data_IF_317335704241
#
_entry.id   IF_317335704241
#
_cell.length_a   1.000
_cell.length_b   1.000
_cell.length_c   1.000
_cell.angle_alpha   90.00
_cell.angle_beta   90.00
_cell.angle_gamma   90.00
#
_symmetry.space_group_name_H-M   'P 1'
#
loop_
_entity.id
_entity.type
_entity.pdbx_description
1 polymer ?
#
# COMPACT_ATOMS: atom_id res chain seq x y z
N UNK A 1 -9.57 -31.00 -6.90
CA UNK A 1 -9.72 -29.68 -6.63
C UNK A 1 -8.90 -28.69 -7.57
N UNK A 2 -8.86 -27.57 -8.15
CA UNK A 2 -8.44 -26.60 -8.93
C UNK A 2 -8.85 -25.47 -8.11
N UNK A 3 -8.02 -25.01 -7.66
CA UNK A 3 -8.54 -23.44 -6.99
C UNK A 3 -7.75 -22.52 -7.24
N UNK A 4 -8.63 -20.96 -8.02
CA UNK A 4 -7.72 -20.11 -8.80
C UNK A 4 -7.36 -18.61 -7.18
N UNK A 5 -6.72 -18.36 -6.64
CA UNK A 5 -6.58 -17.33 -5.68
C UNK A 5 -6.31 -15.74 -6.74
N UNK A 6 -7.62 -15.66 -6.83
CA UNK A 6 -7.78 -14.08 -7.30
C UNK A 6 -7.79 -13.04 -6.58
N UNK A 7 -6.97 -12.00 -7.01
CA UNK A 7 -7.01 -10.98 -6.34
C UNK A 7 -7.17 -9.30 -6.91
N UNK A 8 -8.08 -8.46 -6.85
CA UNK A 8 -8.79 -7.70 -7.84
C UNK A 8 -9.04 -7.95 -9.51
N UNK A 9 -9.43 -8.73 -9.44
CA UNK A 9 -9.70 -9.59 -10.81
C UNK A 9 -8.89 -10.17 -11.92
N UNK A 10 -7.59 -10.17 -10.79
CA UNK A 10 -6.17 -11.05 -11.38
C UNK A 10 -6.02 -12.16 -11.03
N UNK A 11 -5.91 -12.93 -11.62
CA UNK A 11 -5.38 -14.44 -11.38
C UNK A 11 -4.06 -15.10 -11.31
N UNK A 12 -3.46 -14.82 -9.39
CA UNK A 12 -2.49 -14.90 -9.26
C UNK A 12 -1.53 -16.57 -8.95
N UNK A 13 -2.64 -17.25 -8.33
CA UNK A 13 -1.94 -18.52 -8.29
C UNK A 13 -3.21 -19.64 -8.12
N UNK A 14 -2.73 -20.64 -9.05
CA UNK A 14 -3.68 -21.76 -8.78
C UNK A 14 -3.03 -22.87 -8.72
N UNK A 15 -3.65 -23.50 -7.57
CA UNK A 15 -3.61 -24.63 -6.29
C UNK A 15 -4.03 -26.07 -7.38
N UNK A 16 -3.80 -27.06 -7.04
CA UNK A 16 -3.99 -27.98 -7.94
C UNK A 16 -4.07 -29.09 -6.94
N UNK A 17 -4.95 -29.61 -5.93
CA UNK A 17 -5.28 -30.51 -4.62
C UNK A 17 -5.82 -31.81 -5.09
N UNK A 18 -5.14 -32.79 -5.06
CA UNK A 18 -5.82 -34.10 -5.28
C UNK A 18 -6.79 -34.46 -4.14
N UNK A 19 -8.31 -35.09 -4.33
CA UNK A 19 -9.33 -35.86 -3.97
C UNK A 19 -8.77 -36.57 -2.57
N UNK A 20 -7.82 -37.61 -3.47
CA UNK A 20 -7.43 -38.98 -2.30
C UNK A 20 -6.43 -38.18 -1.42
N UNK A 21 -5.70 -36.99 -1.83
CA UNK A 21 -4.57 -36.88 -0.59
C UNK A 21 -5.33 -35.69 0.54
N UNK A 22 -6.62 -35.17 0.19
CA UNK A 22 -7.42 -34.45 1.12
C UNK A 22 -7.62 -35.64 2.04
N UNK A 23 -8.88 -37.02 1.71
CA UNK A 23 -9.29 -37.58 2.37
C UNK A 23 -8.10 -38.51 3.79
N UNK A 24 -6.96 -38.58 2.32
CA UNK A 24 -5.86 -39.50 3.41
C UNK A 24 -4.76 -38.79 4.29
N UNK A 25 -4.76 -37.58 4.29
CA UNK A 25 -3.95 -36.39 5.37
C UNK A 25 -5.01 -35.64 5.70
N UNK A 26 -6.24 -36.00 6.26
CA UNK A 26 -7.22 -35.57 7.29
C UNK A 26 -6.71 -35.92 8.31
N UNK A 27 -6.32 -36.77 8.67
CA UNK A 27 -6.18 -37.34 10.04
C UNK A 27 -4.26 -37.46 10.30
N UNK A 28 -3.69 -36.88 9.44
CA UNK A 28 -2.50 -37.57 9.19
C UNK A 28 -1.61 -36.57 10.23
N UNK A 29 -0.59 -36.77 11.33
CA UNK A 29 -0.25 -35.92 12.01
C UNK A 29 0.79 -34.90 11.04
N UNK A 30 1.54 -35.61 10.21
CA UNK A 30 1.61 -33.91 9.15
C UNK A 30 1.16 -34.12 8.24
N UNK A 31 -0.19 -33.77 8.22
CA UNK A 31 -1.33 -34.00 7.13
C UNK A 31 -1.31 -32.48 6.38
N UNK A 32 -0.85 -31.44 7.33
CA UNK A 32 -0.54 -29.84 6.59
C UNK A 32 0.64 -29.81 5.68
N UNK A 33 1.74 -30.52 6.02
CA UNK A 33 2.83 -30.28 5.43
C UNK A 33 3.30 -30.63 4.62
N UNK A 34 2.69 -32.42 4.50
CA UNK A 34 2.51 -33.45 3.25
C UNK A 34 1.20 -32.80 2.45
N UNK A 35 0.27 -32.20 2.62
CA UNK A 35 -0.72 -31.62 1.88
C UNK A 35 -0.10 -30.45 1.05
N UNK A 36 0.65 -29.94 1.68
CA UNK A 36 1.24 -28.72 0.90
C UNK A 36 2.46 -29.22 -0.19
N UNK A 37 2.98 -30.01 0.14
CA UNK A 37 4.35 -30.72 -0.81
C UNK A 37 3.39 -31.69 -1.61
N UNK A 38 2.22 -32.31 -1.10
CA UNK A 38 1.56 -32.62 -2.74
C UNK A 38 0.86 -31.90 -3.49
N UNK A 39 0.84 -31.10 -3.32
CA UNK A 39 -0.60 -29.62 -3.89
C UNK A 39 0.73 -29.20 -4.94
N UNK A 40 -0.22 -29.05 -6.44
CA UNK A 40 0.59 -28.36 -7.65
C UNK A 40 0.72 -26.81 -7.19
N UNK A 41 1.34 -26.30 -6.91
CA UNK A 41 1.22 -24.45 -6.52
C UNK A 41 1.77 -23.72 -7.54
N UNK A 42 1.28 -23.12 -8.74
CA UNK A 42 1.66 -22.90 -9.91
C UNK A 42 1.15 -21.40 -10.46
N UNK A 43 1.49 -20.78 -11.13
CA UNK A 43 1.09 -19.00 -11.49
C UNK A 43 0.07 -19.56 -12.47
N UNK A 44 -1.26 -18.74 -12.00
CA UNK A 44 -2.41 -19.06 -12.51
C UNK A 44 -2.61 -18.32 -13.85
N UNK A 45 -3.50 -19.44 -14.79
CA UNK A 45 -3.58 -18.51 -16.16
C UNK A 45 -4.83 -17.34 -15.94
N UNK A 46 -4.58 -16.59 -17.05
CA UNK A 46 -5.80 -15.51 -17.23
C UNK A 46 -6.03 -15.44 -18.97
N UNK A 47 -7.75 -15.35 -19.01
CA UNK A 47 -8.43 -14.40 -17.86
C UNK A 47 -8.82 -15.83 -17.16
N UNK A 48 -9.62 -15.44 -16.26
CA UNK A 48 -10.23 -16.44 -15.30
C UNK A 48 -12.11 -16.19 -15.41
N UNK A 49 -12.69 -17.01 -15.12
CA UNK A 49 -14.04 -17.06 -14.92
C UNK A 49 -14.33 -16.64 -13.72
N UNK A 50 -15.51 -15.42 -13.17
CA UNK A 50 -15.71 -15.07 -11.94
C UNK A 50 -16.71 -16.60 -11.63
N UNK A 51 -16.77 -16.14 -10.19
CA UNK A 51 -17.80 -17.39 -9.86
C UNK A 51 -19.26 -16.33 -9.74
N UNK A 52 -20.43 -17.29 -10.36
CA UNK A 52 -20.84 -16.40 -10.96
C UNK A 52 -22.30 -15.52 -9.48
N UNK A 53 -22.53 -14.20 -9.61
CA UNK A 53 -23.19 -13.45 -8.39
C UNK A 53 -21.78 -12.62 -7.94
N UNK A 54 -20.39 -12.98 -7.98
CA UNK A 54 -19.28 -12.18 -7.47
C UNK A 54 -19.51 -10.80 -7.84
N UNK A 55 -19.77 -9.90 -9.16
CA UNK A 55 -19.95 -8.88 -9.13
C UNK A 55 -21.31 -8.74 -9.84
N UNK A 56 -21.46 -7.42 -9.84
CA UNK A 56 -20.95 -6.37 -9.36
C UNK A 56 -20.83 -6.63 -7.56
N UNK A 57 -19.64 -6.02 -7.16
CA UNK A 57 -19.04 -5.74 -5.73
C UNK A 57 -19.67 -4.56 -4.52
N UNK A 58 -19.82 -4.18 -4.08
CA UNK A 58 -20.00 -2.58 -3.32
C UNK A 58 -19.53 -3.40 -1.45
N UNK A 59 -19.17 -2.37 -1.23
CA UNK A 59 -18.23 -2.50 0.03
C UNK A 59 -18.55 -0.84 0.48
N UNK A 60 -19.12 -1.16 2.29
CA UNK A 60 -18.21 0.52 2.81
C UNK A 60 -18.50 0.45 4.10
N UNK A 61 -17.41 1.01 4.86
CA UNK A 61 -17.45 1.42 6.19
C UNK A 61 -17.30 2.75 6.86
N UNK A 62 -17.89 2.54 7.74
CA UNK A 62 -18.02 3.81 8.75
C UNK A 62 -16.79 3.88 9.82
N UNK A 63 -16.37 4.18 10.44
CA UNK A 63 -15.47 3.78 11.74
C UNK A 63 -14.64 5.89 11.98
N UNK A 64 -14.31 5.11 13.09
CA UNK A 64 -13.52 6.05 13.81
C UNK A 64 -11.80 6.39 13.19
N UNK A 65 -11.21 7.63 12.75
CA UNK A 65 -9.93 7.66 12.90
C UNK A 65 -8.88 8.45 13.62
N UNK A 66 -7.76 7.93 13.39
CA UNK A 66 -6.69 8.54 14.29
C UNK A 66 -5.72 9.27 13.28
N UNK A 67 -4.97 10.46 13.83
CA UNK A 67 -4.19 11.00 12.53
C UNK A 67 -3.13 11.02 13.67
N UNK A 68 -1.96 10.46 13.73
CA UNK A 68 -0.83 11.35 14.81
C UNK A 68 0.17 12.22 14.14
N UNK A 69 0.62 13.37 14.60
CA UNK A 69 1.96 14.01 14.21
C UNK A 69 2.93 14.01 15.19
N UNK A 70 3.75 13.79 15.34
CA UNK A 70 5.38 13.36 15.82
C UNK A 70 6.08 14.29 15.54
N UNK A 71 6.69 15.03 16.81
CA UNK A 71 8.37 15.97 16.14
C UNK A 71 7.88 17.30 15.71
N UNK A 72 6.63 18.14 15.75
CA UNK A 72 6.69 19.03 15.77
C UNK A 72 7.28 19.92 16.87
N UNK A 73 8.38 21.52 16.58
CA UNK A 73 9.00 21.54 17.18
C UNK A 73 8.42 22.80 18.43
N UNK A 74 7.28 23.42 18.02
CA UNK A 74 6.44 24.02 18.92
C UNK A 74 5.42 23.35 19.95
N UNK A 75 4.52 22.15 19.40
CA UNK A 75 4.27 20.93 19.97
C UNK A 75 4.78 19.61 19.94
N UNK A 76 5.18 18.58 21.11
CA UNK A 76 5.97 17.47 19.90
C UNK A 76 4.59 16.41 19.86
N UNK A 77 3.71 16.42 20.16
CA UNK A 77 2.78 15.81 19.93
C UNK A 77 1.26 15.58 19.49
N UNK A 78 0.61 16.17 18.55
CA UNK A 78 -0.71 16.47 17.88
C UNK A 78 -1.13 15.08 17.29
N UNK A 79 -2.43 15.34 17.34
CA UNK A 79 -3.58 14.22 17.15
C UNK A 79 -4.77 14.78 16.48
N UNK A 80 -5.36 14.26 15.52
CA UNK A 80 -6.62 14.64 14.95
C UNK A 80 -7.45 13.15 15.41
N UNK A 81 -8.61 13.23 15.57
CA UNK A 81 -9.70 12.39 15.83
C UNK A 81 -10.65 12.57 14.72
N UNK A 82 -11.30 11.98 13.87
CA UNK A 82 -12.84 12.02 13.55
C UNK A 82 -13.22 10.57 13.17
N UNK A 83 -14.23 10.71 12.15
CA UNK A 83 -15.13 10.05 11.57
C UNK A 83 -14.43 9.91 10.31
N UNK A 84 -14.16 8.44 9.37
CA UNK A 84 -13.69 7.92 8.36
C UNK A 84 -14.71 7.53 7.21
N UNK A 85 -15.17 7.61 5.88
CA UNK A 85 -16.25 6.95 5.59
C UNK A 85 -15.22 6.34 3.86
N UNK A 86 -15.14 5.12 4.07
CA UNK A 86 -14.48 4.45 3.28
C UNK A 86 -16.04 3.99 2.36
N UNK A 87 -15.84 3.78 0.83
CA UNK A 87 -16.45 2.89 -0.21
C UNK A 87 -15.57 2.44 -0.87
N UNK A 88 -15.68 0.96 -1.61
CA UNK A 88 -15.25 0.79 -2.76
C UNK A 88 -16.60 -0.24 -3.75
N UNK A 89 -16.29 0.22 -4.98
CA UNK A 89 -17.52 -0.73 -6.05
C UNK A 89 -16.20 -1.53 -7.06
N UNK A 90 -16.98 -2.68 -7.12
CA UNK A 90 -15.93 -2.78 -7.93
C UNK A 90 -17.26 -3.90 -9.64
N UNK A 91 -17.38 -3.06 -10.34
CA UNK A 91 -18.41 -3.72 -11.13
C UNK A 91 -17.74 -4.80 -11.76
N UNK A 92 -16.83 -5.47 -12.31
CA UNK A 92 -16.28 -6.06 -13.17
C UNK A 92 -14.83 -6.47 -12.49
N UNK A 93 -14.49 -8.06 -13.00
CA UNK A 93 -13.10 -8.22 -12.67
C UNK A 93 -11.86 -7.25 -13.21
N UNK A 94 -11.30 -6.87 -12.33
CA UNK A 94 -10.31 -5.80 -12.55
C UNK A 94 -10.24 -4.83 -12.49
N UNK A 95 -11.79 -4.32 -12.30
CA UNK A 95 -11.66 -2.76 -12.30
C UNK A 95 -12.55 -2.37 -11.27
N UNK A 96 -12.08 -1.66 -10.32
CA UNK A 96 -12.18 -0.77 -9.04
C UNK A 96 -12.37 0.64 -8.51
N UNK A 97 -13.41 1.11 -8.39
CA UNK A 97 -13.34 2.37 -7.69
C UNK A 97 -13.77 2.74 -6.39
N UNK A 98 -12.60 3.57 -5.86
CA UNK A 98 -12.77 3.52 -4.20
C UNK A 98 -12.86 5.10 -3.67
N UNK A 99 -13.23 5.11 -2.57
CA UNK A 99 -13.14 6.59 -2.25
C UNK A 99 -12.78 6.68 -0.96
N UNK A 100 -12.57 7.47 0.10
CA UNK A 100 -11.94 8.12 1.45
C UNK A 100 -12.26 9.08 1.83
N UNK A 101 -13.52 9.27 2.41
CA UNK A 101 -13.36 10.83 3.10
C UNK A 101 -13.16 10.67 4.92
N UNK A 102 -12.96 12.17 5.56
CA UNK A 102 -12.58 12.14 6.51
C UNK A 102 -12.97 13.45 7.14
N UNK A 103 -13.79 13.08 8.22
CA UNK A 103 -14.38 14.56 9.05
C UNK A 103 -13.88 14.88 10.63
N UNK A 104 -12.88 15.21 10.44
CA UNK A 104 -12.15 15.79 12.11
C UNK A 104 -13.57 16.18 13.01
N UNK A 105 -13.48 16.01 13.99
CA UNK A 105 -15.00 15.70 15.01
C UNK A 105 -13.32 16.52 16.23
N UNK A 106 -12.61 16.41 16.40
CA UNK A 106 -11.54 17.24 17.20
C UNK A 106 -10.09 16.56 17.68
N UNK A 107 -9.37 17.65 17.86
CA UNK A 107 -7.72 17.44 17.34
C UNK A 107 -7.66 18.70 17.00
N UNK A 108 -5.84 18.67 17.22
CA UNK A 108 -4.56 20.02 17.18
C UNK A 108 -4.17 20.05 16.39
N UNK A 109 -3.83 19.04 14.72
CA UNK A 109 -3.31 19.17 13.95
C UNK A 109 -3.20 20.91 13.00
N UNK A 110 -4.46 21.75 13.21
CA UNK A 110 -4.67 22.72 12.33
C UNK A 110 -4.30 23.88 13.24
N UNK A 111 -3.86 23.50 14.56
CA UNK A 111 -3.13 24.29 14.59
C UNK A 111 -1.73 24.81 14.62
N UNK A 112 -0.83 24.22 13.86
CA UNK A 112 0.15 23.93 13.57
C UNK A 112 0.47 25.24 12.63
N UNK A 113 0.63 25.92 13.07
CA UNK A 113 0.88 27.67 12.18
C UNK A 113 2.64 27.37 11.71
N UNK A 114 3.57 26.61 11.62
CA UNK A 114 4.63 26.81 11.36
C UNK A 114 4.55 26.51 9.62
N UNK A 115 5.31 27.46 8.52
CA UNK A 115 5.13 27.57 7.30
C UNK A 115 6.33 26.47 6.79
N UNK A 116 6.19 25.60 5.71
CA UNK A 116 7.86 25.31 5.03
C UNK A 116 8.47 26.06 4.98
N UNK A 117 9.82 25.72 5.00
CA UNK A 117 10.96 26.23 4.63
C UNK A 117 11.35 25.55 4.06
N UNK A 118 11.25 24.49 3.28
CA UNK A 118 11.83 23.79 2.31
C UNK A 118 12.22 24.80 0.74
N UNK A 119 12.98 24.98 0.38
CA UNK A 119 13.68 25.56 -0.69
C UNK A 119 12.99 24.57 -1.87
N UNK A 120 12.91 23.57 -2.26
CA UNK A 120 12.26 22.34 -3.10
C UNK A 120 10.61 22.84 -3.45
N UNK A 121 10.41 21.85 -4.16
CA UNK A 121 8.82 22.09 -4.69
C UNK A 121 8.36 21.33 -3.10
N UNK A 122 7.22 21.85 -2.66
CA UNK A 122 6.79 21.20 -1.42
C UNK A 122 5.74 20.21 -1.71
N UNK A 123 5.78 19.41 -1.74
CA UNK A 123 4.89 17.73 -2.08
C UNK A 123 4.93 16.94 -0.87
N UNK A 124 5.40 17.63 0.58
CA UNK A 124 5.09 17.20 1.93
C UNK A 124 5.14 18.07 3.22
N UNK A 125 6.01 19.03 2.68
CA UNK A 125 6.21 19.76 3.64
C UNK A 125 5.26 20.84 4.68
N UNK A 126 3.85 20.82 3.23
CA UNK A 126 2.94 21.84 3.42
C UNK A 126 1.91 20.89 4.09
N UNK A 127 1.87 19.97 4.96
CA UNK A 127 0.93 19.81 5.58
C UNK A 127 -0.08 20.05 6.66
N UNK A 128 0.90 21.04 7.03
CA UNK A 128 -0.12 21.67 8.12
C UNK A 128 -1.30 22.54 7.66
N UNK A 129 -0.72 22.35 6.29
CA UNK A 129 -1.56 23.52 5.33
C UNK A 129 -3.34 22.91 5.60
N UNK A 130 -3.03 21.62 4.93
CA UNK A 130 -3.76 20.69 4.42
C UNK A 130 -4.77 20.33 5.94
N UNK A 131 -3.59 20.31 6.84
CA UNK A 131 -4.30 19.75 8.48
C UNK A 131 -5.44 21.29 8.63
N UNK A 132 -5.14 22.02 8.50
CA UNK A 132 -6.08 23.45 8.57
C UNK A 132 -7.34 23.35 7.68
N UNK A 133 -7.04 22.94 6.61
CA UNK A 133 -7.89 23.59 5.58
C UNK A 133 -9.02 22.38 5.30
N UNK A 134 -8.29 21.21 5.49
CA UNK A 134 -9.26 19.97 5.05
C UNK A 134 -9.90 19.59 6.53
N UNK A 135 -10.12 20.76 7.16
CA UNK A 135 -11.04 20.40 8.45
C UNK A 135 -12.62 19.78 8.74
N UNK A 136 -13.10 20.41 7.62
CA UNK A 136 -14.52 20.59 6.92
C UNK A 136 -14.69 19.57 5.94
N UNK A 137 -14.57 18.30 6.07
CA UNK A 137 -14.96 17.05 4.69
C UNK A 137 -13.35 16.82 4.13
N UNK A 138 -12.71 16.60 4.40
CA UNK A 138 -11.15 15.32 3.48
C UNK A 138 -11.52 14.67 2.27
N UNK A 139 -11.12 14.95 1.44
CA UNK A 139 -11.63 13.39 0.50
C UNK A 139 -10.15 13.24 0.05
N UNK A 140 -9.85 12.04 1.06
CA UNK A 140 -8.20 11.69 1.44
C UNK A 140 -7.61 10.70 -0.25
N UNK A 141 -9.02 9.75 -0.99
CA UNK A 141 -8.99 9.66 -1.91
C UNK A 141 -9.86 8.99 -2.61
N UNK A 142 -9.60 9.37 -4.10
CA UNK A 142 -11.14 9.15 -5.00
C UNK A 142 -10.46 8.43 -6.11
N UNK A 143 -10.30 7.25 -6.39
CA UNK A 143 -9.74 6.56 -7.78
C UNK A 143 -10.65 5.84 -8.58
N UNK A 144 -10.25 5.52 -9.78
CA UNK A 144 -10.75 4.30 -10.37
C UNK A 144 -9.32 3.93 -10.79
N UNK A 145 -9.88 1.98 -10.75
CA UNK A 145 -8.01 1.40 -10.70
C UNK A 145 -8.48 0.28 -11.96
N UNK A 146 -7.58 -0.07 -12.44
CA UNK A 146 -7.79 -0.98 -13.36
C UNK A 146 -6.68 -2.09 -13.32
N UNK A 147 -6.54 -2.87 -13.04
CA UNK A 147 -5.99 -4.29 -12.60
C UNK A 147 -6.19 -4.90 -13.86
N UNK A 148 -4.62 -5.75 -13.83
CA UNK A 148 -4.62 -7.11 -15.15
C UNK A 148 -3.68 -7.63 -15.08
N UNK A 149 -3.89 -8.72 -15.85
CA UNK A 149 -2.95 -9.69 -15.88
C UNK A 149 -1.95 -9.74 -17.41
N UNK A 150 -1.21 -8.85 -17.74
CA UNK A 150 -0.80 -8.86 -19.39
C UNK A 150 0.05 -9.87 -19.64
N UNK A 151 0.35 -10.79 -18.94
CA UNK A 151 1.09 -12.51 -19.01
C UNK A 151 1.34 -13.44 -18.39
N UNK A 152 2.00 -14.21 -18.15
CA UNK A 152 2.58 -15.07 -17.16
C UNK A 152 3.49 -14.46 -16.15
N UNK A 153 3.12 -14.32 -15.04
CA UNK A 153 3.68 -14.03 -13.72
C UNK A 153 3.83 -12.29 -13.69
N UNK A 154 3.03 -11.54 -14.82
CA UNK A 154 3.60 -10.12 -14.83
C UNK A 154 1.97 -9.38 -14.64
N UNK A 155 1.69 -8.69 -14.00
CA UNK A 155 0.51 -7.72 -13.10
C UNK A 155 0.56 -6.57 -13.82
N UNK A 156 -0.82 -5.89 -14.32
CA UNK A 156 -0.73 -4.47 -14.54
C UNK A 156 -1.65 -3.55 -13.67
N UNK A 157 -1.24 -2.43 -13.28
CA UNK A 157 -2.41 -1.55 -12.47
C UNK A 157 -2.24 0.06 -13.49
N UNK A 158 -3.46 0.54 -13.77
CA UNK A 158 -3.45 1.39 -14.10
C UNK A 158 -4.50 2.35 -13.29
N UNK A 159 -4.31 3.41 -12.43
CA UNK A 159 -5.02 4.06 -11.45
C UNK A 159 -5.48 5.90 -11.86
N UNK A 160 -6.27 6.34 -11.83
CA UNK A 160 -6.33 7.46 -12.26
C UNK A 160 -7.22 7.98 -10.93
N UNK A 161 -7.66 9.59 -10.72
CA UNK A 161 -8.46 10.26 -9.48
C UNK A 161 -7.21 10.66 -8.65
N UNK A 162 -7.94 11.25 -7.97
CA UNK A 162 -7.61 11.38 -6.07
C UNK A 162 -6.53 10.75 -5.86
N UNK A 163 -5.45 10.24 -6.02
CA UNK A 163 -4.59 9.44 -5.31
C UNK A 163 -4.10 9.23 -4.15
N UNK A 164 -3.85 10.17 -3.66
CA UNK A 164 -3.40 10.50 -2.12
C UNK A 164 -4.04 11.71 -1.56
N UNK A 165 -3.81 12.76 -0.22
CA UNK A 165 -4.24 13.42 0.47
C UNK A 165 -3.68 14.95 -0.40
N UNK A 166 -2.46 14.87 -1.13
CA UNK A 166 -1.83 16.11 -1.07
C UNK A 166 -1.87 16.21 -3.00
N UNK A 167 -2.02 14.75 -3.52
CA UNK A 167 -1.81 14.74 -5.39
C UNK A 167 -2.77 13.64 -5.47
N UNK A 168 -3.34 13.96 -7.19
CA UNK A 168 -4.19 13.41 -8.06
C UNK A 168 -3.30 13.07 -9.12
N UNK A 169 -4.56 12.72 -10.34
CA UNK A 169 -3.38 12.26 -11.93
C UNK A 169 -3.91 10.65 -11.69
N UNK A 170 -2.45 10.50 -12.91
CA UNK A 170 -2.51 9.26 -12.97
C UNK A 170 -1.00 8.20 -12.58
N UNK A 171 -0.88 6.75 -12.42
CA UNK A 171 -0.06 6.18 -11.95
C UNK A 171 -0.25 5.04 -12.91
N UNK A 172 0.50 4.53 -13.27
CA UNK A 172 0.99 3.05 -13.56
C UNK A 172 1.86 2.41 -13.54
N UNK A 173 1.48 1.02 -12.77
CA UNK A 173 2.90 0.11 -12.70
C UNK A 173 2.30 -0.95 -13.40
N UNK A 174 3.64 -2.07 -13.57
CA UNK A 174 3.74 -3.14 -14.45
C UNK A 174 4.78 -4.06 -12.82
N UNK A 175 4.63 -4.85 -12.33
CA UNK A 175 5.08 -5.61 -11.76
C UNK A 175 5.24 -7.28 -12.39
N UNK A 176 6.63 -7.90 -12.57
CA UNK A 176 6.79 -9.11 -12.70
C UNK A 176 7.18 -10.02 -11.33
N UNK A 177 6.52 -10.96 -11.33
CA UNK A 177 7.05 -11.12 -10.24
C UNK A 177 6.17 -13.48 -10.24
N UNK A 178 6.81 -14.16 -10.05
CA UNK A 178 7.03 -15.37 -10.30
C UNK A 178 6.20 -15.99 -8.74
N UNK A 179 5.71 -16.85 -9.08
CA UNK A 179 4.96 -17.59 -8.05
C UNK A 179 5.78 -18.12 -7.42
N UNK A 180 6.73 -18.66 -7.52
CA UNK A 180 7.93 -19.74 -7.10
C UNK A 180 9.15 -18.66 -6.18
N UNK A 181 9.56 -17.19 -6.84
CA UNK A 181 10.46 -16.67 -6.73
C UNK A 181 10.82 -15.88 -5.08
N UNK A 182 11.72 -15.83 -4.65
CA UNK A 182 11.58 -14.91 -3.74
C UNK A 182 12.02 -13.15 -4.05
N UNK A 183 11.92 -13.17 -5.64
CA UNK A 183 12.10 -11.87 -5.91
C UNK A 183 10.81 -11.07 -6.94
N UNK A 184 10.94 -10.20 -6.72
CA UNK A 184 10.51 -9.46 -8.09
C UNK A 184 10.75 -8.53 -8.25
N UNK A 185 10.21 -7.96 -9.38
CA UNK A 185 10.51 -6.35 -9.94
C UNK A 185 9.44 -5.43 -10.55
N UNK A 186 9.25 -4.39 -10.36
CA UNK A 186 8.41 -3.14 -10.87
C UNK A 186 8.71 -2.07 -11.36
N UNK A 187 8.26 -1.54 -12.21
CA UNK A 187 8.02 -0.41 -12.83
C UNK A 187 6.72 0.56 -12.61
N UNK A 188 7.05 1.81 -12.20
CA UNK A 188 5.97 2.97 -12.10
C UNK A 188 6.18 3.87 -12.87
N UNK A 189 5.07 4.40 -13.59
CA UNK A 189 5.31 5.74 -14.19
C UNK A 189 3.68 6.45 -13.70
N UNK A 190 4.19 7.83 -13.26
CA UNK A 190 3.14 8.42 -12.61
C UNK A 190 3.08 9.98 -13.16
N UNK A 191 2.04 10.41 -13.43
CA UNK A 191 1.35 12.37 -14.36
C UNK A 191 0.75 12.71 -12.95
N UNK A 192 1.25 13.54 -11.55
CA UNK A 192 0.69 13.95 -10.59
C UNK A 192 0.51 15.26 -10.90
N UNK A 193 -0.64 15.95 -10.65
CA UNK A 193 -0.88 17.25 -10.01
C UNK A 193 -1.12 17.67 -8.58
N UNK A 194 -0.69 18.32 -7.66
CA UNK A 194 -0.88 18.77 -6.31
C UNK A 194 -1.99 19.42 -6.00
N UNK A 195 -3.06 18.78 -5.38
CA UNK A 195 -4.50 19.04 -4.96
C UNK A 195 -3.98 20.49 -4.14
N UNK A 196 -5.16 20.86 -4.17
CA UNK A 196 -6.08 22.21 -3.10
C UNK A 196 -5.96 21.74 -1.90
N UNK A 197 -5.63 22.62 -0.83
CA UNK A 197 -5.46 22.47 0.60
C UNK A 197 -6.83 22.27 1.57
N UNK A 198 -7.63 22.47 0.42
CA UNK A 198 -9.18 22.14 0.94
C UNK A 198 -9.36 20.72 1.26
N UNK A 199 -8.58 20.27 0.01
CA UNK A 199 -8.58 18.93 0.23
C UNK A 199 -10.10 18.23 -0.76
N UNK A 200 -10.30 19.47 -1.73
CA UNK A 200 -12.05 18.72 -2.03
C UNK A 200 -11.22 17.94 -3.82
N UNK A 201 -11.99 18.97 -4.56
CA UNK A 201 -11.75 18.41 -6.37
C UNK A 201 -10.69 18.98 -6.88
N UNK A 202 -9.94 20.39 -6.38
CA UNK A 202 -9.64 21.22 -6.88
C UNK A 202 -7.68 20.99 -7.38
N UNK A 203 -6.98 21.66 -7.91
CA UNK A 203 -5.70 21.34 -7.83
C UNK A 203 -5.08 22.40 -8.16
N UNK A 204 -3.13 22.47 -7.81
CA UNK A 204 -2.57 23.56 -7.98
C UNK A 204 -2.23 23.48 -8.64
N UNK A 205 -1.27 24.80 -9.23
CA UNK A 205 -0.36 24.88 -10.68
C UNK A 205 0.85 23.76 -10.66
N UNK A 206 0.96 22.97 -9.71
CA UNK A 206 2.47 21.97 -9.33
C UNK A 206 1.77 20.74 -10.11
N UNK A 207 2.94 20.49 -10.86
CA UNK A 207 2.62 19.04 -12.26
C UNK A 207 3.88 18.41 -11.94
N UNK A 208 3.89 17.53 -11.92
CA UNK A 208 5.33 16.36 -11.82
C UNK A 208 5.24 15.14 -12.33
N UNK A 209 6.00 14.79 -13.18
CA UNK A 209 6.14 13.30 -13.54
C UNK A 209 7.00 12.53 -13.10
N UNK A 210 6.72 11.36 -11.97
CA UNK A 210 7.54 10.18 -11.15
C UNK A 210 7.39 9.20 -11.64
N UNK A 211 8.69 8.42 -11.75
CA UNK A 211 8.88 6.89 -11.99
C UNK A 211 9.72 6.07 -11.15
N UNK A 212 9.69 4.56 -10.92
CA UNK A 212 10.51 4.20 -9.91
C UNK A 212 10.61 2.50 -10.91
N UNK A 213 11.78 1.98 -10.56
CA UNK A 213 12.28 0.90 -10.61
C UNK A 213 12.52 -0.16 -9.18
N UNK A 214 11.42 -0.84 -9.05
CA UNK A 214 11.36 -1.39 -7.75
C UNK A 214 11.75 -2.88 -8.30
N UNK A 215 12.89 -3.64 -6.80
CA UNK A 215 13.50 -4.46 -6.50
C UNK A 215 12.95 -5.07 -4.85
N UNK A 216 12.03 -6.28 -5.32
CA UNK A 216 11.50 -7.15 -3.44
C UNK A 216 12.40 -7.64 -3.59
N UNK A 217 12.95 -8.52 -2.17
CA UNK A 217 13.34 -9.28 -1.79
C UNK A 217 12.49 -10.06 -0.41
N UNK A 218 12.30 -11.47 -0.81
CA UNK A 218 11.34 -12.35 0.69
C UNK A 218 13.02 -12.84 1.16
N UNK A 219 13.52 -12.25 2.61
CA UNK A 219 14.68 -12.41 3.06
C UNK A 219 14.18 -13.82 3.90
N UNK A 220 13.11 -14.20 3.74
CA UNK A 220 12.53 -15.52 4.65
C UNK A 220 12.23 -14.94 6.54
N UNK A 221 12.01 -15.80 7.11
CA UNK A 221 11.09 -15.04 8.60
C UNK A 221 10.60 -13.80 8.61
N UNK A 222 9.85 -13.58 8.01
CA UNK A 222 9.41 -12.79 7.78
C UNK A 222 9.55 -11.39 7.34
N UNK A 223 11.06 -11.49 6.93
CA UNK A 223 11.92 -10.33 7.09
C UNK A 223 11.48 -10.15 5.19
N UNK A 224 11.63 -8.62 4.88
CA UNK A 224 11.34 -8.54 3.53
C UNK A 224 11.80 -7.04 3.22
N UNK A 225 13.16 -6.83 2.52
CA UNK A 225 13.76 -5.79 1.63
C UNK A 225 13.25 -5.15 0.21
N UNK A 226 13.25 -4.24 0.39
CA UNK A 226 13.06 -3.15 -1.52
C UNK A 226 13.57 -1.74 -1.36
N UNK A 227 14.16 -2.13 -2.75
CA UNK A 227 14.84 -0.72 -3.25
C UNK A 227 14.15 -0.33 -4.13
N UNK A 228 13.90 0.99 -4.03
CA UNK A 228 12.75 1.74 -5.19
C UNK A 228 14.40 3.14 -5.81
N UNK A 229 14.19 2.69 -7.03
CA UNK A 229 15.28 3.51 -7.53
C UNK A 229 14.37 4.44 -8.88
N UNK A 230 14.70 5.69 -8.88
CA UNK A 230 13.92 6.66 -9.71
C UNK A 230 13.80 8.15 -9.24
N UNK A 231 12.62 8.68 -10.20
CA UNK A 231 12.52 10.39 -9.43
C UNK A 231 11.30 10.73 -8.70
N UNK A 232 11.34 11.09 -7.34
CA UNK A 232 10.93 11.51 -6.50
C UNK A 232 9.95 12.65 -6.82
N UNK A 233 8.60 13.02 -6.16
CA UNK A 233 7.44 14.49 -6.37
C UNK A 233 8.32 15.53 -6.22
N UNK A 234 9.74 16.16 -5.87
CA UNK A 234 10.10 16.89 -5.73
C UNK A 234 11.23 17.33 -7.20
N UNK A 235 10.89 16.29 -8.09
CA UNK A 235 11.53 16.16 -9.15
C UNK A 235 13.01 15.63 -8.99
N UNK A 236 13.55 15.12 -7.96
CA UNK A 236 14.77 14.94 -7.62
C UNK A 236 14.91 13.53 -8.42
N UNK A 237 16.36 12.44 -7.98
CA UNK A 237 16.22 11.49 -8.72
C UNK A 237 17.18 10.64 -7.52
N UNK A 238 16.78 9.92 -7.05
CA UNK A 238 17.73 8.88 -6.07
C UNK A 238 16.99 7.43 -5.66
N UNK A 239 17.06 6.94 -4.68
CA UNK A 239 16.90 5.38 -4.31
C UNK A 239 17.11 5.41 -2.79
N UNK A 240 15.43 4.72 -2.57
CA UNK A 240 14.94 4.01 -0.89
C UNK A 240 15.10 2.98 -0.72
N UNK A 241 15.95 2.46 0.05
CA UNK A 241 16.17 1.22 0.49
C UNK A 241 15.11 1.50 1.54
N UNK A 242 14.14 0.05 1.86
CA UNK A 242 13.18 -0.79 2.93
C UNK A 242 13.97 -1.82 3.31
N UNK A 243 13.19 -2.07 4.56
CA UNK A 243 13.49 -3.39 5.41
C UNK A 243 12.59 -3.24 6.13
N UNK A 244 11.10 -4.53 6.38
CA UNK A 244 9.90 -4.58 6.49
C UNK A 244 9.96 -6.02 7.48
N UNK A 245 10.00 -6.41 8.69
CA UNK A 245 9.24 -7.27 9.26
C UNK A 245 7.93 -7.68 9.21
N UNK A 246 7.41 -8.30 8.88
CA UNK A 246 6.27 -9.00 9.20
C UNK A 246 6.19 -10.43 10.57
N UNK A 247 5.18 -10.01 11.39
CA UNK A 247 5.37 -10.85 12.02
C UNK A 247 4.14 -11.96 12.15
N UNK A 248 3.74 -13.32 12.41
CA UNK A 248 2.81 -14.42 12.23
C UNK A 248 1.60 -13.68 13.31
N UNK A 249 1.05 -12.77 14.18
CA UNK A 249 -0.04 -12.14 14.61
C UNK A 249 -0.35 -10.71 13.81
N UNK A 250 0.10 -10.53 12.61
CA UNK A 250 -0.58 -9.48 11.57
C UNK A 250 0.18 -8.20 12.08
N UNK A 251 1.23 -8.18 12.79
CA UNK A 251 2.34 -6.67 13.15
C UNK A 251 3.30 -6.65 11.86
N UNK A 252 3.13 -5.67 11.52
CA UNK A 252 4.56 -5.20 10.79
C UNK A 252 5.67 -4.05 11.34
N UNK A 253 6.64 -4.27 11.15
CA UNK A 253 7.56 -2.95 11.42
C UNK A 253 8.87 -3.00 10.40
N UNK A 254 8.80 -1.56 9.98
CA UNK A 254 9.81 -1.29 9.06
C UNK A 254 10.82 -0.27 9.28
N UNK A 255 11.99 0.22 8.28
CA UNK A 255 12.34 1.18 8.60
C UNK A 255 12.54 1.48 7.01
N UNK A 256 12.99 2.27 6.44
CA UNK A 256 13.65 3.01 5.31
C UNK A 256 14.51 4.00 5.26
N UNK A 257 15.12 4.27 4.31
CA UNK A 257 16.47 5.41 3.92
C UNK A 257 16.00 6.18 2.69
N UNK A 258 16.11 7.32 2.33
CA UNK A 258 15.65 7.66 0.96
C UNK A 258 16.94 8.62 0.83
N UNK A 259 18.40 8.52 -0.37
CA UNK A 259 18.93 8.91 -0.56
C UNK A 259 18.67 9.61 -2.12
N UNK A 260 18.54 10.89 -2.04
CA UNK A 260 18.58 11.56 -3.49
C UNK A 260 19.98 12.49 -3.87
N UNK A 261 19.70 13.42 -5.16
CA UNK A 261 20.91 14.39 -5.66
C UNK A 261 20.71 15.36 -5.07
N UNK A 262 19.80 15.66 -4.18
CA UNK A 262 19.08 16.83 -3.13
C UNK A 262 20.20 17.05 -2.62
N UNK A 263 21.22 18.43 -2.60
CA UNK A 263 22.36 19.09 -1.62
C UNK A 263 22.22 18.48 -0.14
N UNK A 264 22.55 18.19 0.56
CA UNK A 264 22.27 18.00 1.59
C UNK A 264 21.79 19.12 2.72
N UNK A 265 22.55 20.22 2.33
CA UNK A 265 22.41 21.73 2.82
C UNK A 265 21.01 22.30 2.52
N UNK A 266 20.34 21.61 1.08
CA UNK A 266 18.84 21.72 0.44
C UNK A 266 17.79 21.18 1.12
N UNK A 267 17.97 20.25 1.81
CA UNK A 267 17.20 19.48 2.07
C UNK A 267 17.01 19.38 3.61
N UNK A 268 17.66 20.53 4.16
CA UNK A 268 17.03 21.22 5.10
C UNK A 268 17.95 20.49 6.66
N UNK A 269 17.06 20.41 7.75
CA UNK A 269 17.58 19.54 8.96
C UNK A 269 17.37 17.81 8.08
N UNK A 270 18.90 17.67 8.31
CA UNK A 270 18.80 16.33 7.98
C UNK A 270 19.78 15.95 6.77
N UNK A 271 20.18 14.90 6.11
CA UNK A 271 21.10 15.04 4.92
C UNK A 271 19.94 13.88 4.26
N UNK A 272 18.96 13.11 4.36
CA UNK A 272 18.31 12.45 3.53
C UNK A 272 16.91 11.97 3.99
N UNK A 273 15.49 11.31 3.55
CA UNK A 273 14.58 10.94 3.96
C UNK A 273 14.73 9.83 4.94
N UNK A 274 14.08 9.75 6.00
CA UNK A 274 14.50 8.17 6.98
C UNK A 274 13.05 7.83 7.74
N UNK A 275 12.56 6.61 8.08
CA UNK A 275 11.57 6.83 8.67
C UNK A 275 11.54 5.25 9.53
N UNK A 276 10.41 4.99 10.51
CA UNK A 276 10.11 3.82 10.82
C UNK A 276 8.72 3.79 10.39
N UNK A 277 8.22 2.35 10.21
CA UNK A 277 6.86 2.42 9.73
C UNK A 277 6.38 1.51 10.84
N UNK A 278 4.90 1.49 11.27
CA UNK A 278 4.27 0.45 12.19
C UNK A 278 3.09 0.13 11.81
N UNK A 279 2.56 -1.34 11.67
CA UNK A 279 1.37 -1.38 11.18
C UNK A 279 0.82 -2.34 11.97
N UNK A 280 -0.43 -2.12 12.94
CA UNK A 280 -0.87 -2.57 13.79
C UNK A 280 -2.51 -2.91 13.05
N UNK A 281 -2.87 -4.43 12.85
CA UNK A 281 -3.78 -4.94 12.84
C UNK A 281 -4.76 -4.78 13.91
N UNK A 282 -6.13 -4.32 12.49
CA UNK A 282 -7.44 -4.45 13.24
C UNK A 282 -8.49 -5.28 14.13
N UNK A 283 -7.56 -6.32 13.64
CA UNK A 283 -8.28 -7.52 14.72
C UNK A 283 -7.81 -7.16 15.79
N UNK A 284 -6.56 -6.87 16.10
CA UNK A 284 -6.08 -7.35 17.63
C UNK A 284 -6.83 -5.79 18.24
N UNK A 285 -7.76 -4.87 17.44
CA UNK A 285 -8.38 -3.99 18.09
C UNK A 285 -9.77 -4.47 18.44
N UNK A 286 -10.32 -5.14 17.11
CA UNK A 286 -11.59 -5.10 17.28
C UNK A 286 -12.41 -6.67 17.26
N UNK A 287 -11.27 -7.57 17.80
CA UNK A 287 -10.98 -9.43 18.31
C UNK A 287 -11.72 -10.14 16.87
N UNK A 288 -11.85 -9.50 16.05
CA UNK A 288 -12.29 -10.08 15.04
C UNK A 288 -11.30 -10.58 13.71
N UNK A 289 -11.32 -11.17 12.88
CA UNK A 289 -10.40 -11.42 12.02
C UNK A 289 -10.45 -10.82 10.67
N UNK A 290 -9.62 -10.06 10.56
CA UNK A 290 -9.55 -8.55 9.49
C UNK A 290 -8.16 -8.19 9.20
N UNK A 291 -8.26 -8.05 7.67
CA UNK A 291 -7.31 -8.14 6.86
C UNK A 291 -6.55 -6.37 7.23
N UNK A 292 -7.23 -6.04 7.72
CA UNK A 292 -7.00 -4.62 7.77
C UNK A 292 -6.01 -3.81 8.92
N UNK A 293 -5.92 -2.77 9.00
CA UNK A 293 -4.98 -2.51 9.90
C UNK A 293 -4.55 -0.76 10.06
N UNK A 294 -4.32 -0.72 11.14
CA UNK A 294 -3.62 1.05 11.63
C UNK A 294 -2.21 0.94 11.12
N UNK A 295 -2.10 1.72 9.99
CA UNK A 295 -0.17 2.17 9.37
C UNK A 295 -0.16 3.50 9.66
N UNK A 296 0.89 3.83 10.87
CA UNK A 296 2.02 5.04 11.16
C UNK A 296 3.28 4.98 10.39
N UNK A 297 3.73 6.18 10.20
CA UNK A 297 4.87 6.19 9.46
C UNK A 297 5.81 7.18 10.55
N UNK A 298 6.58 6.97 11.63
CA UNK A 298 7.41 7.79 12.28
C UNK A 298 8.56 8.57 11.51
N UNK A 299 8.35 9.90 11.53
CA UNK A 299 9.66 10.56 10.53
C UNK A 299 10.59 11.68 11.84
N UNK A 300 11.50 12.39 11.96
CA UNK A 300 12.24 12.91 12.35
C UNK A 300 11.50 13.93 11.90
N UNK A 301 11.63 14.47 10.86
CA UNK A 301 11.15 15.75 10.17
C UNK A 301 10.74 15.22 8.65
N UNK A 302 9.43 15.73 8.78
CA UNK A 302 8.63 15.68 7.31
C UNK A 302 9.38 16.48 6.33
N UNK A 303 10.37 16.05 5.10
CA UNK A 303 10.70 16.88 4.44
C UNK A 303 10.30 16.64 2.77
N UNK A 304 10.76 17.32 1.70
CA UNK A 304 10.12 17.32 0.68
C UNK A 304 11.01 16.59 -0.54
N UNK A 305 12.13 16.16 -0.40
CA UNK A 305 12.92 15.62 -1.35
C UNK A 305 13.13 14.04 -0.96
N UNK A 306 13.28 13.20 -1.66
CA UNK A 306 12.89 11.38 -1.51
C UNK A 306 11.68 11.72 -1.53
N UNK A 307 10.58 12.05 -1.32
CA UNK A 307 9.01 12.00 -1.21
C UNK A 307 8.48 11.46 -2.50
N UNK A 308 8.02 9.94 -2.05
CA UNK A 308 7.61 9.37 -3.20
C UNK A 308 5.66 9.24 -3.05
N UNK A 309 5.51 9.52 -4.14
CA UNK A 309 3.91 8.91 -4.41
C UNK A 309 3.36 8.03 -3.56
N UNK A 310 2.22 8.05 -2.74
CA UNK A 310 1.60 6.83 -1.94
C UNK A 310 -0.20 6.53 -2.84
N UNK A 311 0.86 5.81 -3.72
CA UNK A 311 -0.61 5.62 -4.95
C UNK A 311 -1.22 4.30 -4.46
N UNK A 312 -2.45 4.24 -4.45
CA UNK A 312 -3.29 3.19 -3.55
C UNK A 312 -3.48 1.87 -4.57
N UNK A 313 -3.46 0.51 -3.22
CA UNK A 313 -3.49 -0.76 -4.00
C UNK A 313 -2.51 -1.14 -5.05
N UNK A 314 -0.90 -0.92 -4.64
CA UNK A 314 0.14 -1.40 -5.18
C UNK A 314 -0.13 -2.53 -5.57
N UNK A 315 1.06 -3.01 -6.68
CA UNK A 315 0.53 -4.51 -7.30
C UNK A 315 1.24 -5.57 -6.31
N UNK A 316 2.81 -5.43 -5.84
CA UNK A 316 3.27 -5.94 -4.82
C UNK A 316 2.52 -6.69 -4.06
N UNK A 317 1.89 -5.63 -3.37
CA UNK A 317 1.12 -5.70 -1.61
C UNK A 317 -0.23 -6.81 -2.14
N UNK A 318 -0.54 -6.74 -3.40
CA UNK A 318 -1.66 -7.81 -3.62
C UNK A 318 -1.65 -9.04 -4.23
N UNK A 319 -0.18 -9.49 -4.68
CA UNK A 319 0.12 -10.13 -5.14
C UNK A 319 0.90 -11.32 -4.05
N UNK A 320 2.01 -10.94 -3.85
CA UNK A 320 2.63 -11.64 -2.63
C UNK A 320 1.89 -12.31 -2.28
N UNK A 321 0.76 -11.92 -1.61
CA UNK A 321 0.11 -12.80 -0.43
C UNK A 321 -0.37 -13.99 -0.73
N UNK A 322 -0.57 -14.25 -2.25
CA UNK A 322 -1.22 -15.00 -2.72
C UNK A 322 -0.18 -16.14 -3.21
N UNK A 323 1.07 -15.92 -3.59
CA UNK A 323 2.43 -16.50 -4.49
C UNK A 323 2.45 -17.66 -3.06
N UNK A 324 3.22 -18.51 -3.41
CA UNK A 324 3.81 -19.95 -2.48
C UNK A 324 4.61 -19.82 -1.53
N UNK A 325 5.64 -18.64 -1.51
CA UNK A 325 6.10 -18.52 -0.03
C UNK A 325 4.70 -18.53 0.41
N UNK A 326 4.67 -17.03 0.57
CA UNK A 326 3.21 -16.48 1.65
C UNK A 326 2.19 -18.08 1.88
N UNK A 327 2.39 -18.19 1.04
CA UNK A 327 0.78 -19.67 1.33
C UNK A 327 1.67 -20.50 2.21
N UNK A 328 2.88 -20.72 1.84
CA UNK A 328 3.70 -21.86 3.30
C UNK A 328 3.60 -21.60 4.52
N UNK A 329 3.57 -20.37 4.89
CA UNK A 329 4.16 -19.46 5.83
C UNK A 329 2.32 -20.14 7.02
N UNK A 330 1.47 -19.72 5.65
CA UNK A 330 0.09 -19.86 6.49
C UNK A 330 -0.46 -21.44 6.29
N UNK A 331 0.15 -22.44 5.64
CA UNK A 331 -0.35 -23.40 5.43
C UNK A 331 -0.27 -24.60 6.72
N UNK A 332 0.48 -24.60 7.82
CA UNK A 332 0.59 -25.28 9.27
C UNK A 332 -0.81 -24.92 9.44
N UNK A 333 -2.10 -23.94 9.83
CA UNK A 333 -3.20 -23.96 9.33
C UNK A 333 -3.92 -24.62 8.36
N UNK A 334 -3.72 -25.43 7.31
CA UNK A 334 -4.27 -25.77 6.62
C UNK A 334 -5.93 -26.39 6.67
N UNK A 335 -5.96 -27.31 7.95
CA UNK A 335 -6.72 -28.21 8.43
C UNK A 335 -8.34 -27.38 9.41
N UNK A 336 -7.27 -26.12 9.75
CA UNK A 336 -8.40 -25.58 10.77
C UNK A 336 -9.39 -24.45 10.25
#
# INVERSE_FOLDING_TARGET
FDITLVNAGMPVTELRIRRADMETLEHDLDGSWKSFTRTRIASAPAPVRPVPGRYPDFTWNVGPYISPSYFDPDDPIRADFGVELGASFTPAPGFEISGILRQKVFGNLDEATRGSNSVLPRVRSEFSIYDREGENAALMQLTAAQYFKPGRDLYGRVTVGYLERMFGGISSELLWSRNDSPFAFGVEANYVRQRDFDQRFGFRDYEVATGHASAYWDLGNGFHAQVDAGRYLAGDWGATLAVDREFGNGWKIGAFATLTDVPFDDFGEGSFDKGIRITVPLSWLTGEPNKSGFSTTIRPLTRDGGARLDAPGRLYDRVRPLQKPALQDGWGRFWR
#
